data_IF_421798925049
#
_entry.id   IF_421798925049
#
_cell.length_a   1.000
_cell.length_b   1.000
_cell.length_c   1.000
_cell.angle_alpha   90.00
_cell.angle_beta   90.00
_cell.angle_gamma   90.00
#
_symmetry.space_group_name_H-M   'P 1'
#
loop_
_entity.id
_entity.type
_entity.pdbx_description
1 polymer ?
#
# COMPACT_ATOMS: atom_id res chain seq x y z
N UNK A 1 -8.52 0.17 -13.95
CA UNK A 1 -7.76 -0.42 -12.47
C UNK A 1 -6.89 0.43 -12.07
N UNK A 2 -7.43 0.35 -11.24
CA UNK A 2 -6.64 1.83 -9.84
C UNK A 2 -5.62 1.02 -8.86
N UNK A 3 -5.64 -0.38 -8.61
CA UNK A 3 -5.03 -1.01 -7.98
C UNK A 3 -5.38 -2.67 -7.65
N UNK A 4 -5.12 -3.18 -6.54
CA UNK A 4 -5.13 -4.61 -5.84
C UNK A 4 -5.57 -4.22 -4.68
N UNK A 5 -6.43 -5.73 -3.72
CA UNK A 5 -6.40 -5.62 -2.69
C UNK A 5 -6.37 -7.07 -2.50
N UNK A 6 -5.47 -7.65 -1.64
CA UNK A 6 -4.74 -8.37 -0.91
C UNK A 6 -5.36 -8.73 0.31
N UNK A 7 -6.11 -9.91 0.82
CA UNK A 7 -6.66 -10.54 2.53
C UNK A 7 -5.92 -11.74 2.53
N UNK A 8 -4.90 -11.74 3.02
CA UNK A 8 -4.21 -12.86 3.91
C UNK A 8 -4.85 -13.26 5.02
N UNK A 9 -6.01 -14.12 4.77
CA UNK A 9 -7.39 -14.67 5.99
C UNK A 9 -6.27 -14.69 7.45
N UNK A 10 -5.84 -14.73 7.69
CA UNK A 10 -4.94 -15.17 9.37
C UNK A 10 -5.41 -16.92 9.07
N UNK A 11 -5.09 -17.15 10.70
CA UNK A 11 -5.85 -18.41 11.08
C UNK A 11 -5.96 -18.29 12.46
N UNK A 12 -6.28 -19.52 13.24
CA UNK A 12 -6.80 -19.37 14.58
C UNK A 12 -5.62 -18.49 16.00
N UNK A 13 -4.31 -18.41 14.98
CA UNK A 13 -3.57 -17.49 15.94
C UNK A 13 -3.02 -15.78 15.80
N UNK A 14 -3.82 -15.84 14.31
CA UNK A 14 -3.29 -14.86 13.67
C UNK A 14 -4.29 -13.79 12.42
N UNK A 15 -4.71 -12.35 13.34
CA UNK A 15 -5.28 -11.73 12.62
C UNK A 15 -5.39 -11.64 11.04
N UNK A 16 -6.51 -11.40 10.49
CA UNK A 16 -6.54 -11.56 9.17
C UNK A 16 -6.28 -9.97 8.61
N UNK A 17 -4.72 -9.95 7.56
CA UNK A 17 -4.11 -8.70 6.87
C UNK A 17 -4.86 -8.50 5.86
N UNK A 18 -5.03 -6.91 5.47
CA UNK A 18 -5.36 -6.48 4.21
C UNK A 18 -4.03 -5.78 3.53
N UNK A 19 -3.69 -6.28 2.71
CA UNK A 19 -2.84 -5.07 2.01
C UNK A 19 -3.54 -4.42 0.62
N UNK A 20 -2.88 -3.51 0.34
CA UNK A 20 -3.62 -2.73 -0.68
C UNK A 20 -2.56 -2.04 -1.61
N UNK A 21 -2.80 -2.90 -3.01
CA UNK A 21 -1.15 -2.49 -4.12
C UNK A 21 -1.96 -1.50 -4.74
N UNK A 22 -1.45 -0.24 -4.55
CA UNK A 22 -2.01 0.67 -5.66
C UNK A 22 -0.75 1.15 -6.96
N UNK A 23 -1.71 1.24 -7.92
CA UNK A 23 -0.54 1.21 -8.73
C UNK A 23 -0.65 2.68 -9.32
N UNK A 24 0.77 3.64 -9.89
CA UNK A 24 0.98 4.71 -10.44
C UNK A 24 -0.08 5.61 -10.65
N UNK A 25 -0.92 4.93 -11.50
CA UNK A 25 -2.39 6.22 -12.02
C UNK A 25 -3.25 5.95 -10.89
N UNK A 26 -3.40 5.26 -10.06
CA UNK A 26 -4.14 5.00 -9.02
C UNK A 26 -3.60 6.32 -8.04
N UNK A 27 -2.53 6.10 -7.71
CA UNK A 27 -1.35 7.16 -6.71
C UNK A 27 -1.53 8.85 -7.72
N UNK A 28 -1.45 9.24 -8.59
CA UNK A 28 -1.71 10.51 -9.02
C UNK A 28 -2.87 10.91 -8.69
N UNK A 29 -4.32 9.71 -9.06
CA UNK A 29 -5.65 10.41 -7.96
C UNK A 29 -5.76 11.10 -6.99
N UNK A 30 -5.45 10.28 -6.17
CA UNK A 30 -5.28 10.23 -4.52
C UNK A 30 -4.52 11.25 -4.54
N UNK A 31 -3.20 11.98 -4.92
CA UNK A 31 -2.36 12.92 -4.46
C UNK A 31 -2.44 14.23 -6.06
N UNK A 32 -3.92 14.16 -6.41
CA UNK A 32 -4.18 15.62 -6.84
C UNK A 32 -4.49 16.62 -6.54
N UNK A 33 -3.62 17.81 -6.39
CA UNK A 33 -3.51 19.36 -5.98
C UNK A 33 -2.37 18.45 -4.44
N UNK A 34 -1.40 17.50 -4.69
CA UNK A 34 -0.30 17.58 -3.80
C UNK A 34 0.86 17.15 -4.05
N UNK A 35 2.10 17.10 -3.69
CA UNK A 35 3.53 16.80 -3.68
C UNK A 35 3.07 15.20 -3.63
N UNK A 36 2.64 14.43 -4.59
CA UNK A 36 2.70 12.76 -4.88
C UNK A 36 4.15 12.43 -3.87
N UNK A 37 5.43 12.79 -4.27
CA UNK A 37 6.88 11.95 -3.30
C UNK A 37 6.34 12.29 -2.19
N UNK A 38 5.81 13.35 -1.87
CA UNK A 38 6.04 13.82 -0.20
C UNK A 38 5.06 13.42 0.80
N UNK A 39 3.88 13.63 -0.02
CA UNK A 39 2.62 12.30 0.66
C UNK A 39 3.21 10.49 0.54
N UNK A 40 3.85 10.26 -0.57
CA UNK A 40 4.51 8.93 -0.55
C UNK A 40 5.58 9.03 1.08
N UNK A 41 5.99 9.96 1.03
CA UNK A 41 7.12 9.87 2.41
C UNK A 41 6.75 9.79 3.37
N UNK A 42 5.57 10.78 3.45
CA UNK A 42 4.83 10.65 4.74
C UNK A 42 4.33 9.64 5.47
N UNK A 43 3.35 8.82 4.21
CA UNK A 43 3.02 7.76 4.54
C UNK A 43 3.24 6.39 4.66
N UNK A 44 5.21 6.60 4.52
CA UNK A 44 6.20 5.85 4.81
C UNK A 44 6.42 5.94 6.13
N UNK A 45 6.88 7.15 6.47
CA UNK A 45 7.16 7.30 7.85
C UNK A 45 6.03 6.81 8.68
N UNK A 46 5.10 7.28 8.76
CA UNK A 46 3.77 6.99 9.37
C UNK A 46 3.56 5.41 9.55
N UNK A 47 4.36 4.87 8.52
CA UNK A 47 4.22 2.87 9.10
C UNK A 47 2.57 2.64 7.71
N UNK A 48 2.32 3.62 7.37
CA UNK A 48 1.04 3.15 6.57
C UNK A 48 1.28 2.48 5.20
N UNK A 49 2.48 2.79 4.70
CA UNK A 49 3.05 2.87 3.46
C UNK A 49 4.78 1.48 3.39
N UNK A 50 4.46 0.28 2.48
CA UNK A 50 5.77 -0.65 3.06
C UNK A 50 7.01 -0.04 2.14
N UNK A 51 8.23 0.74 2.69
CA UNK A 51 9.15 0.96 1.52
C UNK A 51 9.52 -0.61 0.98
N UNK A 52 10.54 -0.17 0.05
CA UNK A 52 10.79 -0.98 -0.94
C UNK A 52 12.71 -0.88 -0.30
N UNK A 53 13.03 -2.18 -0.43
CA UNK A 53 14.24 -2.36 -0.09
C UNK A 53 15.20 -1.37 -0.75
N UNK A 54 14.85 -0.67 -1.64
CA UNK A 54 16.31 -0.05 -2.54
C UNK A 54 16.03 1.37 -1.85
N UNK A 55 15.62 1.44 -0.87
CA UNK A 55 14.86 2.86 -0.13
C UNK A 55 13.50 3.42 -0.93
N UNK A 56 12.91 2.85 -1.68
CA UNK A 56 11.97 3.68 -2.09
C UNK A 56 11.08 3.84 -2.00
N UNK A 57 10.03 4.70 -2.46
CA UNK A 57 8.48 4.28 -1.82
C UNK A 57 7.54 3.12 -2.48
N UNK A 58 8.19 2.40 -3.73
CA UNK A 58 7.72 1.53 -4.78
C UNK A 58 8.15 0.55 -4.33
N UNK A 59 7.51 -0.82 -4.42
CA UNK A 59 8.19 -1.87 -4.49
C UNK A 59 7.53 -2.61 -6.30
N UNK A 60 7.99 -3.76 -6.09
CA UNK A 60 7.80 -4.43 -7.36
C UNK A 60 7.75 -5.58 -7.05
N UNK A 61 6.19 -5.66 -7.28
CA UNK A 61 5.18 -6.73 -7.14
C UNK A 61 4.96 -7.35 -8.22
N UNK A 62 4.70 -8.96 -7.96
CA UNK A 62 3.57 -9.52 -9.10
C UNK A 62 2.25 -9.48 -8.91
N UNK A 63 1.52 -9.48 -9.54
CA UNK A 63 0.01 -8.83 -9.09
C UNK A 63 -0.86 -9.98 -10.12
N UNK A 64 -2.03 -10.31 -9.52
CA UNK A 64 -2.54 -11.27 -10.22
C UNK A 64 -2.91 -10.55 -11.74
N UNK A 65 -3.21 -10.93 -12.74
CA UNK A 65 -3.05 -11.33 -13.95
C UNK A 65 -2.40 -9.75 -15.36
N UNK A 66 -2.06 -9.39 -14.11
CA UNK A 66 -0.83 -7.89 -14.83
C UNK A 66 0.46 -8.10 -14.70
N UNK A 67 1.04 -9.35 -13.92
CA UNK A 67 2.00 -9.27 -13.69
C UNK A 67 3.25 -8.47 -12.67
N UNK A 68 4.40 -8.59 -13.17
CA UNK A 68 5.08 -7.71 -12.15
C UNK A 68 4.98 -5.79 -12.53
N UNK A 69 4.48 -5.65 -11.20
CA UNK A 69 4.45 -3.58 -11.52
C UNK A 69 5.24 -3.09 -10.88
N UNK A 70 5.39 -1.65 -10.79
CA UNK A 70 5.42 -1.09 -9.44
C UNK A 70 4.30 -0.65 -8.85
N UNK A 71 4.52 -0.58 -7.44
CA UNK A 71 2.96 -0.34 -6.78
C UNK A 71 3.54 0.30 -5.55
N UNK A 72 2.62 1.43 -5.22
CA UNK A 72 2.86 1.86 -3.70
C UNK A 72 1.76 0.46 -2.80
N UNK A 73 2.75 0.03 -1.71
CA UNK A 73 1.94 -1.08 -1.12
C UNK A 73 1.65 -0.55 0.45
N UNK A 74 0.29 -0.44 0.74
CA UNK A 74 -0.68 0.25 1.74
C UNK A 74 -0.77 -1.16 3.21
N UNK A 75 -0.58 -1.00 4.00
CA UNK A 75 -0.98 -2.09 4.98
C UNK A 75 -2.28 -1.79 5.86
N UNK A 76 -2.98 -2.13 6.91
CA UNK A 76 -4.05 -2.39 7.17
C UNK A 76 -4.41 -0.67 7.88
N UNK A 77 -3.45 -0.55 8.34
CA UNK A 77 -2.84 1.19 8.81
C UNK A 77 -3.90 1.80 8.76
N UNK A 78 -3.66 2.42 7.31
CA UNK A 78 -4.20 2.85 6.59
C UNK A 78 -5.68 3.75 6.33
N UNK A 79 -5.89 2.50 7.03
CA UNK A 79 -7.56 2.65 7.53
C UNK A 79 -8.04 3.12 8.33
N UNK A 80 -7.07 3.31 9.50
CA UNK A 80 -7.40 3.54 10.81
C UNK A 80 -7.02 1.94 11.23
N UNK A 81 -6.35 1.80 12.09
CA UNK A 81 -5.89 1.33 12.90
C UNK A 81 -6.85 0.20 13.51
N UNK A 82 -7.17 -1.11 13.26
CA UNK A 82 -8.00 -2.27 14.03
C UNK A 82 -8.28 -1.85 16.19
N UNK A 83 -7.03 -1.35 16.20
CA UNK A 83 -7.36 -1.00 17.85
C UNK A 83 -8.16 0.49 17.89
N UNK A 84 -9.14 0.24 18.76
CA UNK A 84 -10.38 0.90 19.08
C UNK A 84 -9.05 2.15 20.10
N UNK A 85 -9.21 3.62 20.11
CA UNK A 85 -8.70 3.93 21.49
C UNK A 85 -9.89 3.64 22.66
#
# INVERSE_FOLDING_TARGET
MMGFRKVDKGDNVTEPVVTFYVLPSGWKEICKGFDSRKVARLCVDAGWLKPGEDGRTQNSIRLPEIGLKRVYQFNTQVLGSAEPE
#
